data_IF_899143075362
#
_entry.id   IF_899143075362
#
_cell.length_a   1.000
_cell.length_b   1.000
_cell.length_c   1.000
_cell.angle_alpha   90.00
_cell.angle_beta   90.00
_cell.angle_gamma   90.00
#
_symmetry.space_group_name_H-M   'P 1'
#
loop_
_entity.id
_entity.type
_entity.pdbx_description
1 polymer ?
#
# COMPACT_ATOMS: atom_id res chain seq x y z
N UNK A 1 -14.61 -1.13 24.51
CA UNK A 1 -15.34 -1.46 23.26
C UNK A 1 -14.36 -2.44 22.87
N UNK A 2 -14.35 -4.48 22.15
CA UNK A 2 -13.29 -4.60 21.14
C UNK A 2 -12.96 -4.24 20.07
N UNK A 3 -11.93 -4.39 19.37
CA UNK A 3 -12.39 -4.78 18.05
C UNK A 3 -13.04 -5.83 17.44
N UNK A 4 -13.85 -5.28 16.00
CA UNK A 4 -14.37 -6.35 15.65
C UNK A 4 -15.24 -5.95 14.03
N UNK A 5 -15.64 -6.73 13.49
CA UNK A 5 -15.90 -6.77 11.99
C UNK A 5 -17.08 -5.30 11.88
N UNK A 6 -17.01 -4.16 11.02
CA UNK A 6 -17.52 -2.89 10.98
C UNK A 6 -17.27 -2.43 12.15
N UNK A 7 -16.41 -1.79 12.68
CA UNK A 7 -15.77 -1.10 14.12
C UNK A 7 -14.82 -0.14 13.03
N UNK A 8 -14.98 1.43 13.29
CA UNK A 8 -14.09 2.03 13.22
C UNK A 8 -12.96 2.14 14.65
N UNK A 9 -12.17 2.04 13.91
CA UNK A 9 -10.73 2.16 14.86
C UNK A 9 -10.00 3.28 14.59
N UNK A 10 -9.07 4.21 15.37
CA UNK A 10 -8.30 4.94 15.44
C UNK A 10 -6.93 4.17 16.06
N UNK A 11 -5.73 4.05 15.38
CA UNK A 11 -4.69 4.06 16.40
C UNK A 11 -3.41 4.27 15.74
N UNK A 12 -2.64 4.81 16.68
CA UNK A 12 -1.35 5.14 16.58
C UNK A 12 -0.42 4.49 16.13
N UNK A 13 0.70 3.99 15.04
CA UNK A 13 1.59 3.10 15.02
C UNK A 13 2.75 3.35 14.02
N UNK A 14 3.89 3.16 14.50
CA UNK A 14 5.10 2.91 13.77
C UNK A 14 5.30 1.82 13.00
N UNK A 15 5.49 1.91 12.11
CA UNK A 15 6.19 1.21 10.96
C UNK A 15 7.99 1.39 10.60
N UNK A 16 8.41 0.34 10.89
CA UNK A 16 9.83 0.06 10.48
C UNK A 16 10.51 -1.65 9.66
N UNK A 17 11.33 -1.03 9.10
CA UNK A 17 12.10 -2.03 8.16
C UNK A 17 12.88 -2.65 8.49
N UNK A 18 13.31 -3.63 8.68
CA UNK A 18 14.68 -4.21 8.90
C UNK A 18 15.00 -4.44 10.33
N UNK A 19 13.67 -4.80 11.02
CA UNK A 19 13.93 -5.28 12.48
C UNK A 19 13.58 -3.93 13.73
N UNK A 20 12.96 -4.38 14.76
CA UNK A 20 12.54 -3.42 15.97
C UNK A 20 13.62 -1.92 15.78
N UNK A 21 14.52 -1.45 15.42
CA UNK A 21 15.80 -0.69 15.45
C UNK A 21 16.03 -0.57 13.70
N UNK A 22 15.57 -1.09 12.85
CA UNK A 22 15.71 -0.33 11.38
C UNK A 22 14.86 0.87 11.08
N UNK A 23 14.82 1.11 9.61
CA UNK A 23 14.29 2.29 8.88
C UNK A 23 13.08 2.83 9.77
N UNK A 24 12.68 3.41 10.04
CA UNK A 24 11.52 4.06 9.96
C UNK A 24 10.66 4.89 8.50
N UNK A 25 9.64 3.78 8.48
CA UNK A 25 8.98 4.00 7.13
C UNK A 25 8.15 4.91 7.39
N UNK A 26 7.16 4.65 8.39
CA UNK A 26 5.83 5.58 8.76
C UNK A 26 5.29 5.73 10.16
N UNK A 27 5.49 6.86 10.52
CA UNK A 27 4.77 7.08 11.97
C UNK A 27 3.15 7.93 11.78
N UNK A 28 2.28 7.08 12.59
CA UNK A 28 0.76 7.44 12.66
C UNK A 28 1.09 8.14 14.31
N UNK A 29 1.09 9.32 15.03
CA UNK A 29 1.35 9.42 16.15
C UNK A 29 -0.46 9.88 16.61
N UNK A 30 -0.27 10.46 17.81
CA UNK A 30 -2.07 10.66 18.43
C UNK A 30 -2.53 11.95 17.34
N UNK A 31 -1.50 12.98 16.80
CA UNK A 31 -2.08 14.32 16.02
C UNK A 31 -2.40 13.69 14.86
N UNK A 32 -1.85 12.31 14.26
CA UNK A 32 -2.35 12.22 13.04
C UNK A 32 -2.43 10.55 13.35
N UNK A 33 -3.73 10.16 13.80
CA UNK A 33 -3.86 8.98 14.08
C UNK A 33 -4.22 8.27 13.23
N UNK A 34 -3.92 7.10 12.44
CA UNK A 34 -4.63 6.68 11.71
C UNK A 34 -6.29 5.49 11.30
N UNK A 35 -7.28 6.20 10.81
CA UNK A 35 -8.25 5.67 10.62
C UNK A 35 -8.75 4.82 9.41
N UNK A 36 -9.53 3.40 10.58
CA UNK A 36 -9.91 2.63 9.58
C UNK A 36 -11.33 2.01 10.25
N UNK A 37 -12.03 1.39 9.21
CA UNK A 37 -12.89 0.63 9.20
C UNK A 37 -12.53 -1.07 9.32
N UNK A 38 -12.77 -1.73 10.48
CA UNK A 38 -11.94 -3.41 11.05
C UNK A 38 -12.77 -4.06 9.72
N UNK A 39 -12.30 -4.81 9.39
CA UNK A 39 -13.39 -5.99 8.41
C UNK A 39 -13.15 -5.64 7.12
N UNK A 40 -12.81 -3.73 6.48
CA UNK A 40 -12.90 -3.99 5.25
C UNK A 40 -12.18 -4.24 4.15
N UNK A 41 -11.30 -4.74 4.88
CA UNK A 41 -10.10 -5.61 3.58
C UNK A 41 -9.50 -4.45 3.01
N UNK A 42 -9.26 -3.28 3.43
CA UNK A 42 -8.27 -2.08 2.82
C UNK A 42 -6.82 -2.32 3.72
N UNK A 43 -6.81 -3.04 5.04
CA UNK A 43 -5.21 -2.64 4.94
C UNK A 43 -4.83 -4.83 5.14
N UNK A 44 -3.56 -5.14 5.43
CA UNK A 44 -3.12 -6.32 5.76
C UNK A 44 -3.67 -6.82 6.63
N UNK A 45 -4.42 -8.05 5.91
CA UNK A 45 -5.43 -9.08 6.62
C UNK A 45 -4.64 -9.67 8.01
N UNK A 46 -3.51 -9.72 8.10
CA UNK A 46 -2.48 -9.85 9.22
C UNK A 46 -2.52 -8.70 10.42
N UNK A 47 -2.26 -7.65 10.13
CA UNK A 47 -2.46 -6.50 10.62
C UNK A 47 -3.69 -6.68 11.02
N UNK A 48 -5.13 -6.82 10.23
CA UNK A 48 -6.54 -6.56 11.24
C UNK A 48 -6.32 -8.17 12.30
N UNK A 49 -5.98 -9.10 11.92
CA UNK A 49 -5.91 -10.50 12.84
C UNK A 49 -5.36 -10.25 14.25
N UNK A 50 -4.10 -9.30 14.07
CA UNK A 50 -3.42 -9.11 15.19
C UNK A 50 -4.06 -8.33 16.28
N UNK A 51 -4.31 -6.98 15.41
CA UNK A 51 -5.02 -6.18 16.39
C UNK A 51 -6.67 -6.49 16.54
N UNK A 52 -7.28 -8.04 16.38
CA UNK A 52 -8.71 -8.32 16.67
C UNK A 52 -8.34 -8.74 18.19
N UNK A 53 -9.61 -8.16 18.97
CA UNK A 53 -10.16 -8.37 19.97
C UNK A 53 -9.04 -7.59 21.07
N UNK A 54 -8.39 -6.43 20.73
CA UNK A 54 -8.09 -5.29 21.29
C UNK A 54 -8.91 -4.21 21.54
N UNK A 55 -8.57 -3.58 22.75
CA UNK A 55 -9.71 -2.56 23.68
C UNK A 55 -9.15 -1.21 22.70
N UNK A 56 -9.76 0.45 23.72
CA UNK A 56 -9.40 1.35 23.54
C UNK A 56 -8.13 1.41 24.55
N UNK A 57 -6.93 1.74 23.78
CA UNK A 57 -5.45 1.62 25.46
C UNK A 57 -5.08 1.21 25.08
N UNK A 58 -5.09 -0.48 24.39
CA UNK A 58 -4.54 -1.09 24.43
C UNK A 58 -2.89 -0.89 23.76
N UNK A 59 -1.69 -1.23 23.91
CA UNK A 59 -0.91 -1.11 23.26
C UNK A 59 -0.35 -2.74 22.40
N UNK A 60 0.04 -2.63 21.14
CA UNK A 60 0.53 -3.48 20.29
C UNK A 60 1.94 -3.60 19.81
N UNK A 61 2.53 -4.63 19.69
CA UNK A 61 3.68 -4.91 18.91
C UNK A 61 3.64 -6.06 18.43
N UNK A 62 4.03 -6.65 17.35
CA UNK A 62 3.75 -7.73 16.20
C UNK A 62 4.74 -7.24 15.26
N UNK A 63 5.75 -7.82 14.51
CA UNK A 63 6.29 -8.57 13.25
C UNK A 63 5.18 -9.22 12.63
N UNK A 64 5.28 -8.65 11.08
CA UNK A 64 4.74 -9.37 9.88
C UNK A 64 5.89 -9.13 9.04
N UNK A 65 6.29 -10.67 8.59
CA UNK A 65 6.74 -10.58 7.78
C UNK A 65 6.35 -10.53 6.37
N UNK A 66 7.41 -9.77 5.38
CA UNK A 66 7.28 -9.59 4.07
C UNK A 66 6.29 -10.43 3.61
N UNK A 67 6.30 -11.55 3.47
CA UNK A 67 5.03 -12.67 2.63
C UNK A 67 3.61 -12.84 3.37
N UNK A 68 3.62 -11.71 4.57
CA UNK A 68 2.33 -11.50 5.25
C UNK A 68 1.68 -10.18 5.01
N UNK A 69 2.86 -9.27 4.84
CA UNK A 69 2.40 -7.99 4.40
C UNK A 69 2.56 -7.45 3.43
N UNK A 70 3.68 -7.01 2.42
CA UNK A 70 2.87 -6.20 1.08
C UNK A 70 3.39 -7.70 0.13
N UNK A 71 3.86 -8.70 1.04
CA UNK A 71 4.56 -9.99 -0.08
C UNK A 71 5.92 -9.85 -0.29
N UNK A 72 6.76 -10.79 -0.80
CA UNK A 72 8.22 -10.97 -0.88
C UNK A 72 7.97 -9.98 -2.09
N UNK A 73 9.55 -9.65 -2.46
CA UNK A 73 9.82 -8.80 -4.12
C UNK A 73 9.28 -10.03 -4.81
N UNK A 74 8.41 -9.68 -6.07
CA UNK A 74 7.75 -10.30 -6.67
C UNK A 74 8.04 -9.71 -7.53
N UNK A 75 9.29 -10.67 -8.21
CA UNK A 75 10.15 -11.12 -10.03
C UNK A 75 9.24 -10.52 -11.05
N UNK A 76 8.11 -10.89 -10.65
CA UNK A 76 6.69 -10.45 -12.08
C UNK A 76 6.76 -9.35 -11.90
N UNK A 77 6.73 -8.47 -10.65
CA UNK A 77 6.93 -6.85 -10.72
C UNK A 77 7.78 -6.23 -11.53
N UNK A 78 8.75 -7.52 -11.59
CA UNK A 78 10.16 -6.56 -12.63
C UNK A 78 9.54 -6.68 -13.91
N UNK A 79 9.42 -5.73 -14.33
CA UNK A 79 9.01 -5.37 -15.92
C UNK A 79 9.72 -4.76 -16.80
N UNK A 80 9.99 -5.95 -18.00
CA UNK A 80 11.08 -5.44 -19.29
C UNK A 80 10.47 -4.21 -20.40
N UNK A 81 10.43 -3.09 -19.96
CA UNK A 81 9.65 -2.07 -20.62
C UNK A 81 10.62 -1.75 -21.82
N UNK A 82 10.55 -1.53 -23.22
CA UNK A 82 10.97 -1.35 -24.38
C UNK A 82 11.49 0.25 -24.19
N UNK A 83 13.17 0.09 -24.34
CA UNK A 83 13.37 1.86 -24.16
C UNK A 83 12.87 2.80 -24.96
N UNK A 84 12.35 2.99 -25.92
CA UNK A 84 10.61 3.82 -26.80
C UNK A 84 9.69 4.38 -25.52
N UNK A 85 9.55 3.40 -24.54
CA UNK A 85 8.64 3.83 -23.30
C UNK A 85 9.16 5.18 -23.00
N UNK A 86 10.47 5.36 -22.83
CA UNK A 86 11.56 6.44 -22.25
C UNK A 86 11.98 7.58 -22.94
N UNK A 87 11.38 7.58 -24.35
CA UNK A 87 11.79 8.63 -25.23
C UNK A 87 10.53 9.15 -25.04
N UNK A 88 11.14 10.90 -24.38
CA UNK A 88 10.19 11.76 -24.09
C UNK A 88 10.67 12.45 -25.08
N UNK A 89 9.54 13.14 -26.16
CA UNK A 89 10.19 14.24 -26.93
C UNK A 89 11.41 13.92 -28.12
N UNK A 90 11.79 12.98 -28.39
CA UNK A 90 12.42 12.35 -28.98
C UNK A 90 13.80 11.98 -28.44
N UNK A 91 14.33 12.62 -27.30
CA UNK A 91 15.48 12.36 -26.16
C UNK A 91 15.19 11.17 -24.86
N UNK A 92 15.98 9.96 -25.00
CA UNK A 92 16.36 9.13 -24.09
C UNK A 92 16.95 9.97 -23.15
N UNK A 93 16.83 10.14 -21.74
CA UNK A 93 17.77 10.75 -20.86
C UNK A 93 18.62 9.87 -20.49
N UNK A 94 19.58 9.52 -20.79
CA UNK A 94 20.31 8.37 -20.66
C UNK A 94 20.96 8.07 -19.08
N UNK A 95 20.74 9.85 -18.47
CA UNK A 95 20.84 10.17 -17.18
C UNK A 95 19.76 9.30 -16.13
N UNK A 96 18.22 9.15 -16.65
CA UNK A 96 17.24 8.36 -15.87
C UNK A 96 17.55 7.31 -15.82
N UNK A 97 17.96 6.54 -17.15
CA UNK A 97 18.02 5.30 -17.42
C UNK A 97 19.58 4.56 -17.15
N UNK A 98 19.93 4.72 -15.89
CA UNK A 98 21.54 4.06 -15.10
C UNK A 98 20.85 3.36 -14.13
N UNK A 99 21.56 2.08 -14.20
CA UNK A 99 21.06 0.90 -13.21
C UNK A 99 21.25 1.25 -11.71
N UNK A 100 20.27 1.38 -11.20
CA UNK A 100 19.86 1.90 -9.61
C UNK A 100 19.37 2.96 -9.35
N UNK A 101 18.67 3.92 -10.61
CA UNK A 101 18.32 4.58 -10.89
C UNK A 101 16.93 4.74 -10.21
N UNK A 102 16.17 5.54 -9.37
CA UNK A 102 14.87 5.44 -9.49
C UNK A 102 13.73 6.54 -10.45
N UNK A 103 13.09 5.78 -11.10
CA UNK A 103 12.08 6.69 -12.20
C UNK A 103 10.82 6.47 -11.76
N UNK A 104 10.08 7.86 -11.75
CA UNK A 104 8.82 7.89 -11.37
C UNK A 104 8.00 7.75 -12.67
N UNK A 105 6.68 6.41 -12.71
CA UNK A 105 6.14 5.84 -13.68
C UNK A 105 4.73 6.14 -13.13
N UNK A 106 3.76 5.75 -14.16
CA UNK A 106 2.28 5.86 -13.51
C UNK A 106 1.84 4.35 -14.30
N UNK A 107 1.33 4.11 -13.28
CA UNK A 107 0.72 2.66 -13.76
C UNK A 107 -0.92 3.03 -14.62
N UNK A 108 -1.17 2.32 -15.25
CA UNK A 108 -2.68 1.94 -16.22
C UNK A 108 -3.83 2.38 -14.99
N UNK A 109 -3.58 2.36 -13.74
CA UNK A 109 -4.40 2.89 -13.03
C UNK A 109 -4.95 4.32 -12.36
N UNK A 110 -3.59 5.30 -13.40
CA UNK A 110 -2.90 6.41 -13.05
C UNK A 110 -2.29 6.14 -11.45
N UNK A 111 -1.91 5.74 -10.48
CA UNK A 111 -1.36 5.74 -9.40
C UNK A 111 0.40 6.16 -10.16
N UNK A 112 1.15 6.89 -9.42
CA UNK A 112 2.60 6.93 -9.50
C UNK A 112 3.06 6.33 -8.78
N UNK A 113 3.70 6.12 -9.70
CA UNK A 113 4.62 4.64 -8.70
C UNK A 113 6.52 4.91 -9.44
N UNK A 114 7.45 4.68 -8.00
CA UNK A 114 8.94 4.55 -8.72
C UNK A 114 9.37 3.18 -8.63
N UNK A 115 9.55 3.62 -10.58
CA UNK A 115 10.62 2.18 -10.64
C UNK A 115 11.93 2.23 -10.50
N UNK A 116 12.96 1.22 -9.84
CA UNK A 116 13.98 1.29 -10.12
C UNK A 116 14.74 0.43 -11.22
N UNK A 117 15.90 1.42 -12.01
CA UNK A 117 16.27 0.54 -13.55
C UNK A 117 16.97 -0.40 -12.82
N UNK A 118 16.79 -1.75 -12.72
CA UNK A 118 17.67 -2.96 -12.51
C UNK A 118 18.78 -3.16 -13.83
N UNK A 119 18.46 -3.29 -14.96
CA UNK A 119 19.21 -3.59 -16.20
C UNK A 119 18.77 -2.84 -17.15
N UNK A 120 19.78 -2.20 -18.11
CA UNK A 120 19.62 -1.65 -18.87
C UNK A 120 20.07 -1.98 -20.38
N UNK A 121 19.33 -2.55 -21.67
CA UNK A 121 19.33 -3.22 -22.49
C UNK A 121 19.93 -2.61 -23.67
N UNK A 122 20.52 -2.66 -25.02
CA UNK A 122 20.15 -2.11 -26.31
C UNK A 122 18.75 -1.44 -26.25
N UNK A 123 18.14 -2.81 -26.62
CA UNK A 123 16.14 -2.51 -26.97
C UNK A 123 15.38 -1.87 -25.35
N UNK A 124 15.70 -2.72 -24.37
CA UNK A 124 14.62 -3.10 -22.90
C UNK A 124 15.80 -3.00 -22.41
N UNK A 125 14.86 -2.41 -21.11
CA UNK A 125 14.99 -1.92 -19.59
C UNK A 125 14.36 -2.69 -18.76
N UNK A 126 14.94 -3.31 -17.76
CA UNK A 126 14.29 -3.64 -16.73
C UNK A 126 14.15 -2.86 -15.67
N UNK A 127 12.83 -2.84 -15.14
CA UNK A 127 12.68 -2.16 -14.35
C UNK A 127 11.78 -2.69 -12.87
N UNK A 128 11.84 -2.71 -11.91
CA UNK A 128 11.79 -2.86 -10.72
C UNK A 128 10.51 -2.21 -10.12
N UNK A 129 9.36 -2.63 -10.12
CA UNK A 129 8.42 -2.11 -9.66
C UNK A 129 7.58 -2.51 -8.51
N UNK A 130 8.39 -3.17 -7.28
CA UNK A 130 8.25 -3.84 -6.36
C UNK A 130 8.08 -2.38 -5.26
N UNK A 131 6.92 -2.57 -4.65
CA UNK A 131 6.85 -1.49 -3.12
C UNK A 131 8.18 -1.26 -2.71
N UNK A 132 8.51 -0.13 -2.36
CA UNK A 132 9.66 0.12 -1.58
C UNK A 132 9.44 -0.66 -0.26
N UNK A 133 8.47 -1.46 0.51
CA UNK A 133 8.64 -2.54 1.21
C UNK A 133 8.29 -3.39 1.16
N UNK A 134 8.44 -4.20 0.11
CA UNK A 134 8.14 -5.71 -0.74
C UNK A 134 9.14 -6.26 -0.08
N UNK A 135 9.38 -7.83 0.27
CA UNK A 135 10.48 -8.55 0.72
C UNK A 135 11.40 -8.36 1.78
N UNK A 136 10.74 -6.84 2.47
CA UNK A 136 11.59 -6.29 3.94
C UNK A 136 10.23 -7.13 5.32
N UNK A 137 10.65 -7.35 6.17
CA UNK A 137 9.95 -7.50 7.72
C UNK A 137 9.72 -6.30 8.16
N UNK A 138 8.11 -6.04 8.41
CA UNK A 138 7.83 -5.36 9.11
C UNK A 138 7.53 -5.33 10.58
N UNK A 139 7.86 -4.43 11.21
CA UNK A 139 7.42 -4.10 12.26
C UNK A 139 6.42 -2.96 13.32
N UNK A 140 5.68 -3.29 13.82
CA UNK A 140 4.37 -2.61 13.68
C UNK A 140 4.16 -2.55 15.80
N UNK A 141 4.69 -1.24 15.63
CA UNK A 141 4.48 -0.78 17.41
C UNK A 141 3.40 0.53 16.74
N UNK A 142 2.34 0.41 18.27
CA UNK A 142 1.50 1.00 18.24
C UNK A 142 0.76 0.99 19.70
N UNK A 143 -0.83 2.16 19.15
CA UNK A 143 -1.70 2.02 20.61
C UNK A 143 -3.05 2.35 19.81
N UNK A 144 -3.86 1.76 20.14
CA UNK A 144 -5.31 2.13 20.25
C UNK A 144 -5.89 2.83 20.36
N UNK A 145 -6.24 4.08 20.05
CA UNK A 145 -6.67 5.15 20.70
C UNK A 145 -7.94 4.89 20.55
N UNK A 146 -8.69 4.83 19.65
CA UNK A 146 -10.29 4.83 20.06
C UNK A 146 -10.94 3.51 18.85
N UNK A 147 -12.32 3.34 19.99
CA UNK A 147 -13.01 1.82 18.96
C UNK A 147 -14.16 2.15 19.32
N UNK A 148 -15.04 2.64 18.12
CA UNK A 148 -16.50 2.84 17.92
C UNK A 148 -17.30 2.05 17.37
N UNK A 149 -18.63 2.35 16.74
CA UNK A 149 -18.83 1.79 15.94
C UNK A 149 -18.44 2.19 14.70
N UNK A 150 -18.49 2.07 13.51
CA UNK A 150 -18.30 2.67 11.92
C UNK A 150 -19.96 3.09 11.92
N UNK A 151 -19.70 4.79 11.19
CA UNK A 151 -21.17 5.03 10.73
C UNK A 151 -21.27 4.50 9.39
N UNK A 152 -22.38 5.03 8.74
CA UNK A 152 -23.28 4.38 7.33
C UNK A 152 -21.49 4.65 6.50
N UNK A 153 -21.68 6.18 6.45
CA UNK A 153 -20.40 6.99 5.41
C UNK A 153 -19.03 5.82 5.74
N UNK A 154 -18.52 5.89 6.43
CA UNK A 154 -17.43 5.07 7.05
C UNK A 154 -16.92 3.91 5.93
N UNK A 155 -18.33 3.35 6.64
CA UNK A 155 -18.96 1.88 5.86
C UNK A 155 -18.63 1.84 4.41
N UNK A 156 -19.48 3.08 4.30
CA UNK A 156 -20.06 2.97 2.32
C UNK A 156 -18.39 3.65 1.60
N UNK A 157 -17.51 4.03 2.47
CA UNK A 157 -16.09 4.06 1.89
C UNK A 157 -15.14 3.66 1.98
N UNK A 158 -14.72 2.69 2.80
CA UNK A 158 -14.65 1.46 3.19
C UNK A 158 -14.77 0.13 2.40
N UNK A 159 -16.02 -0.03 1.77
CA UNK A 159 -16.27 -0.97 1.01
C UNK A 159 -15.85 -0.38 -0.81
N UNK A 160 -16.30 1.34 -0.46
CA UNK A 160 -16.46 1.33 -1.87
C UNK A 160 -15.16 2.08 -2.77
N UNK A 161 -14.02 1.70 -2.12
CA UNK A 161 -12.97 2.01 -2.64
C UNK A 161 -12.28 0.51 -4.00
N UNK A 162 -13.05 -0.33 -3.92
CA UNK A 162 -12.95 -1.70 -5.17
C UNK A 162 -14.29 -0.40 -6.60
N UNK A 163 -12.99 -0.32 -6.79
CA UNK A 163 -13.37 0.03 -8.32
C UNK A 163 -14.01 -0.55 -9.21
N UNK A 164 -15.22 -0.34 -9.95
CA UNK A 164 -15.73 -1.15 -11.24
C UNK A 164 -15.91 0.58 -12.35
N UNK A 165 -14.48 0.96 -12.49
CA UNK A 165 -14.93 1.35 -14.22
C UNK A 165 -14.94 0.10 -14.83
N UNK A 166 -15.86 -0.88 -15.38
CA UNK A 166 -16.27 -0.91 -16.38
C UNK A 166 -17.84 -1.49 -16.75
N UNK A 167 -18.72 -0.88 -17.64
CA UNK A 167 -19.54 -1.95 -18.30
C UNK A 167 -20.97 -2.02 -17.94
N UNK A 168 -21.59 -0.96 -18.44
CA UNK A 168 -23.32 -1.81 -18.83
C UNK A 168 -24.28 -2.09 -17.71
N UNK A 169 -25.15 -0.80 -17.21
CA UNK A 169 -26.72 -0.90 -17.05
C UNK A 169 -27.39 -0.32 -17.48
N UNK A 170 -28.06 -0.57 -19.10
CA UNK A 170 -29.01 0.10 -19.76
C UNK A 170 -30.09 0.31 -19.35
N UNK A 171 -30.43 1.62 -18.37
CA UNK A 171 -31.80 1.51 -18.17
C UNK A 171 -32.06 3.23 -18.53
N UNK A 172 -32.68 3.11 -19.62
CA UNK A 172 -33.66 4.28 -20.29
C UNK A 172 -34.54 4.19 -19.49
N UNK A 173 -35.20 4.79 -18.24
CA UNK A 173 -36.22 4.72 -17.69
C UNK A 173 -36.25 6.17 -18.49
N UNK A 174 -36.75 6.62 -19.44
CA UNK A 174 -37.82 7.47 -19.27
C UNK A 174 -39.18 7.03 -19.82
N UNK A 175 -40.08 6.97 -19.25
CA UNK A 175 -41.72 7.05 -19.01
C UNK A 175 -42.21 5.86 -20.12
#
# INVERSE_FOLDING_TARGET
MEIARNKFVSLSYQLRLNGAEGDLVEETGENNPLQFVYGAGKMIEMFEKKIEGLKQGDNFKFELKADEAYGQVNTEAIVDLPKNIFEVEGKIDESLLKIGNMVPMQDANGNRLNGIVLEVTDDTVKMDFNHPLAGDDLHFAGQVLEVRDATENELVEAVGGGGCSSGSCGDGCSC
#
